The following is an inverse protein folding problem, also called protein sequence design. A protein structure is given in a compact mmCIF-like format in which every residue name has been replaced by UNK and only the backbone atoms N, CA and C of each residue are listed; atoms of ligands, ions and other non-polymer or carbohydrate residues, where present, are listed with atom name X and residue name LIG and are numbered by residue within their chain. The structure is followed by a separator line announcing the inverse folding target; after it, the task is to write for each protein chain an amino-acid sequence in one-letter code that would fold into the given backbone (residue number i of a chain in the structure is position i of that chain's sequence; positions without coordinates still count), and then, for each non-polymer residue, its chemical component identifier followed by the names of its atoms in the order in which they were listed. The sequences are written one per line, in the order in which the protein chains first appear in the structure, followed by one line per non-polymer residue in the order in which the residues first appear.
data_IF_006455062525
#
_entry.id   IF_006455062525
#
_cell.length_a   1.000
_cell.length_b   1.000
_cell.length_c   1.000
_cell.angle_alpha   90.00
_cell.angle_beta   90.00
_cell.angle_gamma   90.00
#
_symmetry.space_group_name_H-M   'P 1'
#
loop_
_entity.id
_entity.type
_entity.pdbx_description
1 polymer ?
#
# COMPACT_ATOMS: atom_id res chain seq x y z
N UNK A 1 9.39 -21.51 -4.75
CA UNK A 1 9.00 -21.15 -5.22
C UNK A 1 8.52 -19.23 -4.57
N UNK A 2 9.21 -18.48 -5.16
CA UNK A 2 9.82 -17.57 -4.22
C UNK A 2 8.79 -16.16 -4.99
N UNK A 3 7.57 -15.99 -4.73
CA UNK A 3 7.14 -14.64 -5.28
C UNK A 3 8.02 -14.04 -4.12
N UNK A 4 8.79 -12.94 -5.26
CA UNK A 4 9.41 -11.59 -4.49
C UNK A 4 8.29 -10.67 -3.94
N UNK A 5 8.83 -10.69 -2.54
CA UNK A 5 7.92 -10.11 -1.89
C UNK A 5 8.10 -8.93 -2.48
N UNK A 6 7.16 -8.06 -3.17
CA UNK A 6 7.57 -6.35 -3.37
C UNK A 6 7.16 -6.02 -2.26
N UNK A 7 8.44 -5.00 -1.64
CA UNK A 7 8.60 -4.79 -0.62
C UNK A 7 8.52 -3.43 -0.96
N UNK A 8 7.34 -3.27 -0.73
CA UNK A 8 6.78 -1.35 -0.27
C UNK A 8 6.90 -1.24 0.79
N UNK A 9 7.38 -0.35 1.35
CA UNK A 9 7.28 0.69 2.51
C UNK A 9 7.05 2.09 1.76
N UNK A 10 5.52 2.20 2.49
CA UNK A 10 5.34 3.85 2.64
C UNK A 10 3.54 3.35 3.25
N UNK A 11 3.20 3.64 4.12
CA UNK A 11 1.86 3.38 5.06
C UNK A 11 1.11 4.72 4.06
N UNK A 12 0.78 4.61 3.19
CA UNK A 12 -0.73 5.64 2.48
C UNK A 12 -1.70 4.85 2.46
N UNK A 13 -2.19 4.07 4.15
CA UNK A 13 -3.27 3.78 4.55
C UNK A 13 -3.78 4.67 5.40
N UNK A 14 -4.35 5.70 5.00
CA UNK A 14 -5.23 6.65 5.01
C UNK A 14 -5.67 7.94 4.30
N UNK A 15 -6.73 8.15 3.41
CA UNK A 15 -6.99 8.89 2.58
C UNK A 15 -6.68 10.55 3.61
N UNK A 16 -4.95 11.13 3.36
CA UNK A 16 -4.76 11.95 3.84
C UNK A 16 -4.49 13.16 2.70
N UNK A 17 -5.62 13.41 2.70
CA UNK A 17 -5.90 14.65 1.51
C UNK A 17 -6.70 15.76 2.67
N UNK A 18 -6.41 15.83 4.24
CA UNK A 18 -6.30 17.13 5.15
C UNK A 18 -5.19 17.60 5.03
N UNK A 19 -3.67 16.77 4.82
CA UNK A 19 -2.75 17.44 5.22
C UNK A 19 -1.78 17.27 4.72
N UNK A 20 -0.60 18.04 4.46
CA UNK A 20 0.74 17.67 3.60
C UNK A 20 2.01 17.65 4.28
N UNK A 21 2.79 16.86 4.18
CA UNK A 21 3.45 16.29 4.76
C UNK A 21 4.77 17.21 6.25
N UNK A 22 4.59 18.33 5.15
CA UNK A 22 5.06 19.45 6.52
C UNK A 22 4.21 19.77 7.27
N UNK A 23 2.91 19.42 7.60
CA UNK A 23 1.83 19.18 8.54
C UNK A 23 2.18 18.13 9.96
N UNK A 24 2.43 17.41 8.98
CA UNK A 24 2.20 15.77 9.27
C UNK A 24 3.59 15.84 10.47
N UNK A 25 4.59 16.57 10.03
CA UNK A 25 6.19 16.47 10.82
C UNK A 25 5.58 17.57 11.82
N UNK A 26 4.87 18.71 11.45
CA UNK A 26 5.10 20.06 12.50
C UNK A 26 3.76 20.16 14.16
N UNK A 27 2.85 18.68 13.56
CA UNK A 27 1.76 18.92 14.27
C UNK A 27 1.40 17.59 15.10
N UNK A 28 1.33 17.59 16.52
CA UNK A 28 1.34 16.43 17.29
C UNK A 28 -0.16 16.15 16.75
N UNK A 29 -1.01 16.89 16.71
CA UNK A 29 -2.57 17.04 16.80
C UNK A 29 -2.86 16.19 15.02
N UNK A 30 -1.80 16.76 14.03
CA UNK A 30 -2.33 15.78 13.10
C UNK A 30 -1.65 14.43 12.51
N UNK A 31 -0.66 14.15 13.42
CA UNK A 31 -0.16 12.82 13.50
C UNK A 31 -1.32 11.95 14.36
N UNK A 32 -1.39 12.75 15.29
CA UNK A 32 -2.79 11.38 16.15
C UNK A 32 -3.92 11.24 15.22
N UNK A 33 -4.37 12.16 14.93
CA UNK A 33 -5.53 12.15 13.58
C UNK A 33 -5.08 11.12 12.61
N UNK A 34 -4.36 11.42 12.08
CA UNK A 34 -3.67 10.30 11.05
C UNK A 34 -3.41 8.63 11.52
N UNK A 35 -3.04 8.70 12.79
CA UNK A 35 -2.90 7.90 13.15
C UNK A 35 -4.12 6.84 13.47
N UNK A 36 -4.98 7.29 14.24
CA UNK A 36 -6.34 6.73 14.61
C UNK A 36 -7.12 6.95 13.31
N UNK A 37 -7.11 7.14 12.59
CA UNK A 37 -7.70 7.14 10.94
C UNK A 37 -7.23 5.36 10.48
N UNK A 38 -5.76 5.29 10.32
CA UNK A 38 -5.25 4.53 10.17
C UNK A 38 -5.04 3.14 11.15
N UNK A 39 -5.76 3.14 12.36
CA UNK A 39 -6.21 2.42 13.35
C UNK A 39 -6.88 1.19 12.86
N UNK A 40 -7.87 2.50 12.31
CA UNK A 40 -9.56 1.97 12.05
C UNK A 40 -9.77 1.05 10.87
N UNK A 41 -8.81 1.39 10.15
CA UNK A 41 -8.52 1.00 8.46
C UNK A 41 -7.68 -0.55 8.66
N UNK A 42 -7.09 0.00 9.58
CA UNK A 42 -6.41 -1.50 9.38
C UNK A 42 -6.34 -2.71 9.32
N UNK A 43 -7.48 -3.55 10.19
CA UNK A 43 -8.10 -4.44 10.17
C UNK A 43 -8.34 -4.57 8.34
N UNK A 44 -8.84 -4.15 8.08
CA UNK A 44 -9.87 -4.68 6.21
C UNK A 44 -8.36 -4.14 5.52
N UNK A 45 -7.76 -3.41 5.90
CA UNK A 45 -6.27 -3.77 4.88
C UNK A 45 -5.26 -4.87 5.43
N UNK A 46 -5.19 -5.64 6.04
CA UNK A 46 -4.42 -6.82 6.31
C UNK A 46 -4.92 -7.74 5.53
N UNK A 47 -6.32 -8.20 5.62
CA UNK A 47 -6.99 -8.69 5.59
C UNK A 47 -7.43 -9.30 3.88
N UNK A 48 -7.40 -7.88 2.50
CA UNK A 48 -7.51 -7.96 1.81
C UNK A 48 -6.20 -9.11 0.73
N UNK A 49 -7.39 -9.34 0.01
CA UNK A 49 -6.71 -10.84 -1.17
C UNK A 49 -6.60 -9.92 -2.42
N UNK A 50 -5.43 -10.49 -2.90
CA UNK A 50 -5.43 -10.09 -4.00
C UNK A 50 -6.48 -9.76 -5.40
N UNK A 51 -6.94 -9.35 -5.86
CA UNK A 51 -8.05 -9.26 -7.18
C UNK A 51 -7.38 -9.64 -8.41
N UNK A 52 -8.38 -10.25 -9.26
CA UNK A 52 -8.24 -10.91 -10.63
C UNK A 52 -7.21 -9.83 -11.08
N UNK A 53 -6.68 -8.97 -11.63
CA UNK A 53 -6.01 -8.14 -11.93
C UNK A 53 -4.01 -8.88 -11.83
N UNK A 54 -4.21 -8.67 -10.18
CA UNK A 54 -3.20 -9.28 -8.96
C UNK A 54 -2.36 -10.56 -10.37
N UNK A 55 -3.50 -11.62 -10.40
CA UNK A 55 -3.50 -13.08 -10.78
C UNK A 55 -3.01 -13.14 -12.43
N UNK A 56 -3.63 -12.11 -13.02
CA UNK A 56 -3.50 -11.64 -14.38
C UNK A 56 -1.76 -11.30 -14.49
N UNK A 57 -1.48 -10.68 -13.77
CA UNK A 57 -0.12 -10.15 -14.20
C UNK A 57 1.26 -10.97 -13.43
N UNK A 58 0.86 -11.30 -12.56
CA UNK A 58 1.36 -12.47 -12.09
C UNK A 58 1.83 -13.55 -13.16
N UNK A 59 0.67 -13.98 -13.73
CA UNK A 59 0.88 -15.32 -14.76
C UNK A 59 1.63 -14.65 -15.73
N UNK A 60 1.06 -13.50 -16.72
CA UNK A 60 2.36 -12.89 -17.17
C UNK A 60 3.88 -12.77 -17.19
N UNK A 61 4.35 -12.59 -15.60
CA UNK A 61 4.93 -12.54 -15.23
C UNK A 61 5.96 -14.22 -15.44
N UNK A 62 5.53 -15.33 -15.35
CA UNK A 62 5.87 -16.25 -14.98
C UNK A 62 6.28 -17.48 -16.52
N UNK A 63 5.59 -16.64 -17.24
CA UNK A 63 5.49 -17.33 -18.74
C UNK A 63 6.44 -16.29 -19.67
N UNK A 64 7.08 -15.46 -19.14
CA UNK A 64 8.29 -14.53 -19.52
C UNK A 64 7.68 -13.24 -20.27
N UNK A 65 6.47 -12.86 -19.97
CA UNK A 65 5.68 -11.95 -21.11
C UNK A 65 5.66 -10.45 -20.16
N UNK A 66 6.10 -10.07 -18.87
CA UNK A 66 6.75 -9.20 -18.22
C UNK A 66 8.04 -9.46 -17.25
N UNK A 67 8.70 -8.25 -18.30
CA UNK A 67 10.17 -8.37 -17.45
C UNK A 67 10.51 -7.44 -16.57
N UNK A 68 9.76 -6.68 -16.18
CA UNK A 68 9.28 -5.90 -14.97
C UNK A 68 8.30 -5.28 -14.40
N UNK A 69 7.93 -4.79 -13.23
CA UNK A 69 6.63 -4.28 -12.69
C UNK A 69 7.06 -3.22 -11.51
N UNK A 70 6.43 -2.15 -12.18
CA UNK A 70 6.43 -0.89 -11.23
C UNK A 70 5.24 -0.38 -10.34
N UNK A 71 4.96 -0.49 -8.94
CA UNK A 71 3.28 -0.27 -8.53
C UNK A 71 3.80 0.88 -7.87
N UNK A 72 2.64 1.76 -8.00
CA UNK A 72 2.59 3.17 -6.97
C UNK A 72 1.74 2.29 -5.60
N UNK A 73 1.09 1.31 -5.85
CA UNK A 73 0.97 1.04 -4.48
C UNK A 73 1.23 0.43 -3.38
N UNK A 74 0.50 0.40 -1.85
CA UNK A 74 1.51 0.39 -0.70
C UNK A 74 1.33 -0.73 0.00
N UNK A 75 0.36 -1.87 -0.95
CA UNK A 75 -0.06 -3.09 -0.40
C UNK A 75 1.49 -3.92 -0.16
N UNK A 76 0.97 -5.17 0.21
CA UNK A 76 2.15 -6.01 0.32
C UNK A 76 2.20 -7.22 -0.88
#
# INVERSE_FOLDING_TARGET
MKIKKIKIYVLKLCFCWTFCEQEFLHSIRTRRRYWARSYAGWRRFITAQPGAAHYALASLEKVGRLNFMVTQNVDR
#
